data_IF_939351080430
#
_entry.id   IF_939351080430
#
_cell.length_a   1.000
_cell.length_b   1.000
_cell.length_c   1.000
_cell.angle_alpha   90.00
_cell.angle_beta   90.00
_cell.angle_gamma   90.00
#
_symmetry.space_group_name_H-M   'P 1'
#
loop_
_entity.id
_entity.type
_entity.pdbx_description
1 polymer ?
#
# COMPACT_ATOMS: atom_id res chain seq x y z
N UNK A 1 -9.50 5.89 4.70
CA UNK A 1 -9.86 5.91 3.43
C UNK A 1 -11.04 6.53 3.08
N UNK A 2 -12.29 6.45 4.00
CA UNK A 2 -13.69 7.16 3.27
C UNK A 2 -13.48 8.40 3.16
N UNK A 3 -12.93 9.43 3.19
CA UNK A 3 -13.05 10.80 2.29
C UNK A 3 -12.02 10.82 0.88
N UNK A 4 -11.41 9.72 0.30
CA UNK A 4 -10.71 9.27 -0.62
C UNK A 4 -11.62 8.89 -1.76
N UNK A 5 -12.42 7.90 -0.87
CA UNK A 5 -13.76 7.04 -1.51
C UNK A 5 -14.50 8.24 -1.93
N UNK A 6 -14.90 9.08 -1.22
CA UNK A 6 -16.17 9.81 -1.20
C UNK A 6 -15.71 10.81 -2.41
N UNK A 7 -14.53 11.68 -2.18
CA UNK A 7 -13.89 12.64 -3.27
C UNK A 7 -13.56 11.35 -4.52
N UNK A 8 -13.45 10.37 -4.53
CA UNK A 8 -13.54 9.78 -6.21
C UNK A 8 -15.09 9.37 -6.76
N UNK A 9 -15.74 8.95 -5.81
CA UNK A 9 -17.10 9.08 -6.37
C UNK A 9 -17.92 10.46 -6.67
N UNK A 10 -17.86 11.68 -5.99
CA UNK A 10 -18.23 12.83 -6.73
C UNK A 10 -17.20 12.67 -7.74
N UNK A 11 -16.37 12.70 -8.27
CA UNK A 11 -15.52 12.83 -9.76
C UNK A 11 -16.02 11.66 -10.79
N UNK A 12 -17.05 10.80 -10.18
CA UNK A 12 -17.72 10.20 -11.10
C UNK A 12 -16.90 8.41 -11.10
N UNK A 13 -16.02 8.04 -9.98
CA UNK A 13 -15.77 6.84 -10.09
C UNK A 13 -16.77 5.82 -9.40
N UNK A 14 -16.91 5.05 -9.97
CA UNK A 14 -17.45 3.65 -9.21
C UNK A 14 -16.29 3.08 -8.46
N UNK A 15 -16.43 3.23 -7.20
CA UNK A 15 -15.29 2.47 -6.05
C UNK A 15 -15.66 0.99 -4.84
N UNK A 16 -14.89 0.32 -5.59
CA UNK A 16 -15.00 -1.32 -4.62
C UNK A 16 -14.00 -0.83 -3.69
N UNK A 17 -14.28 -1.23 -2.46
CA UNK A 17 -13.88 -1.38 -1.04
C UNK A 17 -14.27 -2.60 -0.81
N UNK A 18 -13.17 -3.20 -0.78
CA UNK A 18 -12.83 -4.35 -0.15
C UNK A 18 -12.37 -4.61 1.59
N UNK A 19 -13.21 -5.91 2.07
CA UNK A 19 -12.74 -5.68 3.42
C UNK A 19 -11.35 -6.65 3.39
N UNK A 20 -10.71 -6.67 3.86
CA UNK A 20 -9.40 -7.11 3.74
C UNK A 20 -9.58 -8.31 4.40
N UNK A 21 -8.72 -9.73 4.12
CA UNK A 21 -8.83 -10.48 4.65
C UNK A 21 -7.97 -11.08 6.18
N UNK A 22 -8.73 -11.14 6.99
CA UNK A 22 -8.17 -10.85 8.83
C UNK A 22 -9.17 -9.75 9.71
N UNK A 23 -9.85 -9.12 8.28
CA UNK A 23 -10.43 -8.04 9.42
C UNK A 23 -12.38 -8.25 9.26
N UNK A 24 -12.59 -9.21 8.36
CA UNK A 24 -13.95 -9.74 9.37
C UNK A 24 -14.44 -9.81 10.37
N UNK A 25 -15.59 -9.26 10.86
CA UNK A 25 -15.59 -9.34 12.31
C UNK A 25 -16.32 -11.26 12.64
N UNK A 26 -15.84 -11.37 13.36
CA UNK A 26 -15.71 -13.11 13.85
C UNK A 26 -14.72 -13.89 13.29
N UNK A 27 -13.54 -13.50 12.49
CA UNK A 27 -13.14 -14.35 11.51
C UNK A 27 -11.42 -13.88 12.62
N UNK A 28 -10.47 -14.54 13.22
CA UNK A 28 -9.43 -14.61 13.82
C UNK A 28 -8.13 -15.00 13.07
N UNK A 29 -8.02 -15.04 11.76
CA UNK A 29 -7.24 -16.09 10.66
C UNK A 29 -6.14 -14.45 10.77
N UNK A 30 -5.00 -14.79 10.81
CA UNK A 30 -3.87 -13.56 10.97
C UNK A 30 -3.92 -13.62 9.10
N UNK A 31 -3.69 -12.20 8.97
CA UNK A 31 -3.48 -11.37 7.60
C UNK A 31 -1.95 -11.19 7.47
N UNK A 32 -1.17 -11.04 5.75
CA UNK A 32 -0.87 -10.95 5.59
C UNK A 32 -0.26 -9.98 4.46
N UNK A 33 0.70 -9.06 4.41
CA UNK A 33 0.74 -8.65 2.73
C UNK A 33 0.42 -9.28 1.56
N UNK A 34 0.63 -10.58 1.75
CA UNK A 34 0.38 -11.84 0.27
C UNK A 34 -0.97 -11.60 0.26
N UNK A 35 -1.54 -12.03 1.62
CA UNK A 35 -2.93 -12.08 1.71
C UNK A 35 -4.04 -10.83 1.01
N UNK A 36 -3.51 -9.82 1.43
CA UNK A 36 -3.91 -8.23 0.63
C UNK A 36 -3.68 -8.44 -0.59
N UNK A 37 -2.47 -8.78 -1.47
CA UNK A 37 -1.91 -8.66 -2.81
C UNK A 37 -2.75 -9.63 -3.55
N UNK A 38 -2.72 -11.14 -3.06
CA UNK A 38 -3.47 -12.14 -3.59
C UNK A 38 -5.30 -11.98 -3.95
N UNK A 39 -5.80 -11.32 -2.76
CA UNK A 39 -6.79 -10.45 -2.87
C UNK A 39 -7.08 -9.21 -4.05
N UNK A 40 -6.27 -8.65 -4.15
CA UNK A 40 -6.28 -7.34 -5.45
C UNK A 40 -6.13 -8.05 -6.11
N UNK A 41 -5.51 -9.31 -6.16
CA UNK A 41 -5.30 -9.86 -7.53
C UNK A 41 -6.58 -10.57 -8.16
N UNK A 42 -7.20 -11.33 -7.33
CA UNK A 42 -8.45 -11.66 -7.39
C UNK A 42 -9.50 -10.84 -7.60
N UNK A 43 -9.63 -9.49 -6.94
CA UNK A 43 -10.28 -8.54 -7.67
C UNK A 43 -10.35 -8.01 -8.85
N UNK A 44 -9.39 -7.82 -9.49
CA UNK A 44 -8.96 -7.86 -10.83
C UNK A 44 -9.15 -9.06 -11.80
N UNK A 45 -9.09 -9.99 -11.58
CA UNK A 45 -9.44 -11.13 -12.64
C UNK A 45 -10.66 -11.47 -12.30
N UNK A 46 -11.71 -10.85 -11.40
CA UNK A 46 -13.26 -11.31 -11.14
C UNK A 46 -14.12 -10.57 -11.50
N UNK A 47 -13.35 -9.01 -11.08
CA UNK A 47 -14.55 -8.18 -11.07
C UNK A 47 -13.80 -7.19 -11.93
N UNK A 48 -12.61 -7.17 -12.65
CA UNK A 48 -12.03 -6.23 -13.37
C UNK A 48 -12.39 -6.40 -14.51
N UNK A 49 -11.55 -5.25 -15.62
CA UNK A 49 -10.50 -5.14 -15.16
C UNK A 49 -10.66 -3.63 -14.43
N UNK A 50 -10.36 -3.19 -13.64
CA UNK A 50 -10.59 -2.28 -12.83
C UNK A 50 -9.63 -1.10 -13.55
N UNK A 51 -9.97 0.30 -13.92
CA UNK A 51 -9.29 1.71 -14.31
C UNK A 51 -7.81 1.84 -13.46
N UNK A 52 -8.06 1.91 -11.64
CA UNK A 52 -7.14 1.95 -10.87
C UNK A 52 -6.99 1.35 -9.65
N UNK A 53 -6.05 1.23 -8.92
CA UNK A 53 -5.34 0.87 -7.44
C UNK A 53 -5.70 1.86 -6.85
N UNK A 54 -6.75 2.51 -5.91
CA UNK A 54 -5.90 3.47 -4.84
C UNK A 54 -5.53 2.30 -3.46
N UNK A 55 -4.55 2.67 -2.97
CA UNK A 55 -4.15 2.04 -1.31
C UNK A 55 -3.59 2.56 -0.53
N UNK A 56 -3.14 2.63 0.73
CA UNK A 56 -3.05 3.35 1.69
C UNK A 56 -2.21 2.31 2.11
N UNK A 57 -0.91 2.76 2.77
CA UNK A 57 0.26 2.04 3.84
C UNK A 57 0.27 0.65 3.22
N UNK A 58 0.03 -0.72 3.84
CA UNK A 58 -0.10 -2.03 3.47
C UNK A 58 -1.06 -2.37 2.39
N UNK A 59 -2.13 -1.58 1.77
CA UNK A 59 -3.13 -1.61 0.86
C UNK A 59 -2.01 -0.99 -0.27
N UNK A 60 -1.50 0.03 -0.22
CA UNK A 60 -0.25 0.69 -1.81
C UNK A 60 0.98 -0.38 -1.43
N UNK A 61 1.29 -1.11 -0.80
CA UNK A 61 2.14 -1.82 -0.65
C UNK A 61 1.49 -3.29 -1.77
N UNK A 62 0.27 -3.51 -1.23
CA UNK A 62 -0.29 -5.08 -1.37
C UNK A 62 -0.50 -4.90 -3.16
N UNK A 63 -1.30 -3.45 -3.37
CA UNK A 63 -1.11 -3.36 -4.61
C UNK A 63 -0.11 -3.42 -5.85
N UNK A 64 1.03 -2.92 -5.17
CA UNK A 64 2.32 -3.13 -5.86
C UNK A 64 2.20 -4.59 -6.07
N UNK A 65 2.49 -5.19 -5.22
CA UNK A 65 3.04 -6.85 -4.59
C UNK A 65 1.78 -7.47 -5.73
N UNK A 66 0.37 -6.99 -6.01
CA UNK A 66 -0.39 -7.89 -6.47
C UNK A 66 0.21 -8.41 -8.14
N UNK A 67 1.18 -7.19 -8.83
CA UNK A 67 1.78 -7.90 -10.03
C UNK A 67 2.15 -8.54 -10.14
N UNK A 68 2.64 -9.76 -8.97
CA UNK A 68 3.75 -11.42 -8.47
C UNK A 68 2.18 -12.19 -8.30
N UNK A 69 1.13 -11.89 -8.47
CA UNK A 69 0.35 -12.67 -8.51
C UNK A 69 -0.40 -12.94 -9.80
N UNK A 70 -0.17 -11.73 -11.07
CA UNK A 70 -1.01 -11.67 -12.19
C UNK A 70 -1.26 -10.64 -12.65
N UNK A 71 -1.93 -9.63 -11.57
CA UNK A 71 -2.69 -8.55 -11.84
C UNK A 71 -2.15 -7.30 -12.60
N UNK A 72 -2.45 -6.93 -13.52
CA UNK A 72 -2.25 -5.83 -14.33
C UNK A 72 -2.80 -4.40 -13.73
N UNK A 73 -2.49 -3.21 -13.64
CA UNK A 73 -2.91 -2.28 -13.37
C UNK A 73 -2.61 -1.03 -14.61
N UNK A 74 -3.50 -0.56 -14.93
CA UNK A 74 -2.82 0.76 -15.93
C UNK A 74 -2.40 1.72 -14.88
N UNK A 75 -3.06 1.90 -13.85
CA UNK A 75 -2.58 3.38 -12.68
C UNK A 75 -2.75 2.35 -11.46
N UNK A 76 -1.98 3.17 -10.72
CA UNK A 76 -1.70 2.90 -9.43
C UNK A 76 -1.39 4.08 -8.56
N UNK A 77 -2.14 4.51 -7.31
CA UNK A 77 -2.28 5.26 -6.17
C UNK A 77 -1.56 5.02 -4.87
N UNK A 78 -0.20 5.21 -4.09
CA UNK A 78 -0.09 4.84 -3.18
C UNK A 78 -0.35 5.84 -2.38
N UNK A 79 -0.47 5.90 -1.24
CA UNK A 79 -0.82 6.79 -0.32
C UNK A 79 -0.14 6.22 1.39
N UNK A 80 1.32 6.74 1.38
CA UNK A 80 2.09 6.56 2.40
C UNK A 80 2.45 5.44 2.70
N UNK A 81 2.87 4.44 1.40
CA UNK A 81 2.89 3.40 1.19
C UNK A 81 4.49 2.99 1.72
N UNK A 82 5.24 1.97 2.74
CA UNK A 82 6.38 1.34 2.50
C UNK A 82 7.47 0.98 1.12
N UNK A 83 8.31 1.06 0.89
CA UNK A 83 9.21 0.30 -0.16
C UNK A 83 9.44 -0.84 0.03
N UNK A 84 9.71 -1.44 1.94
CA UNK A 84 10.42 -2.44 2.13
C UNK A 84 9.81 -3.48 2.78
N UNK A 85 9.55 -4.67 2.99
CA UNK A 85 8.83 -5.15 3.99
C UNK A 85 10.06 -5.50 5.86
N UNK A 86 11.04 -5.17 5.88
CA UNK A 86 11.69 -5.74 6.80
C UNK A 86 11.83 -3.94 7.65
N UNK A 87 11.11 -2.86 6.93
CA UNK A 87 10.59 -1.69 7.58
C UNK A 87 9.76 -1.58 8.67
N UNK A 88 9.01 -2.27 7.91
CA UNK A 88 7.61 -3.02 8.34
C UNK A 88 7.61 -3.40 9.78
N UNK A 89 8.32 -4.92 9.91
CA UNK A 89 8.73 -5.24 10.90
C UNK A 89 9.50 -4.59 12.19
N UNK A 90 10.07 -3.94 11.77
CA UNK A 90 11.17 -2.71 12.28
C UNK A 90 10.10 -2.01 13.07
N UNK A 91 9.42 -1.22 12.44
CA UNK A 91 8.35 -0.23 13.20
C UNK A 91 7.28 -0.71 13.84
N UNK A 92 7.13 -2.31 13.32
CA UNK A 92 5.86 -2.49 14.07
C UNK A 92 6.38 -3.03 16.05
N UNK A 93 7.80 -3.30 16.04
CA UNK A 93 8.24 -4.02 17.22
C UNK A 93 8.42 -2.44 17.99
N UNK A 94 8.81 -1.41 17.00
CA UNK A 94 9.07 0.19 18.05
C UNK A 94 8.12 0.71 18.54
N UNK A 95 6.51 0.03 17.73
CA UNK A 95 5.48 0.86 17.96
C UNK A 95 4.63 -0.12 19.25
N UNK A 96 5.40 -1.56 19.60
CA UNK A 96 4.75 -2.12 20.56
C UNK A 96 5.67 -2.14 21.59
N UNK A 97 6.14 -1.06 21.66
CA UNK A 97 7.52 -0.74 22.60
C UNK A 97 8.41 -2.46 23.08
N UNK A 98 8.22 -2.78 22.42
CA UNK A 98 9.12 -4.51 22.60
C UNK A 98 10.91 -3.96 21.88
N UNK A 99 11.62 -4.79 22.88
CA UNK A 99 13.35 -4.39 22.27
C UNK A 99 13.08 -4.97 20.68
N UNK A 100 14.51 -4.37 20.61
CA UNK A 100 14.70 -4.18 18.60
C UNK A 100 14.68 -5.85 18.25
N UNK A 101 15.55 -7.03 19.73
CA UNK A 101 16.45 -8.02 19.37
C UNK A 101 14.99 -8.96 19.07
N UNK A 102 13.52 -8.53 18.78
CA UNK A 102 12.81 -9.47 18.55
C UNK A 102 12.11 -9.38 17.03
N UNK A 103 13.24 -8.11 16.50
CA UNK A 103 12.43 -8.36 14.98
C UNK A 103 12.89 -9.33 14.08
N UNK A 104 14.06 -9.93 14.74
CA UNK A 104 14.62 -11.24 13.87
C UNK A 104 14.14 -12.50 14.58
N UNK A 105 13.37 -12.89 15.38
CA UNK A 105 12.20 -13.50 15.56
C UNK A 105 11.02 -13.50 15.31
N UNK A 106 10.54 -12.15 14.68
CA UNK A 106 9.07 -11.93 14.12
C UNK A 106 9.20 -12.01 12.64
N UNK A 107 10.70 -11.70 11.87
CA UNK A 107 11.29 -12.48 10.69
C UNK A 107 11.17 -14.24 10.50
N UNK A 108 11.57 -14.94 11.05
CA UNK A 108 11.78 -16.25 11.30
C UNK A 108 10.52 -16.51 11.45
N UNK A 109 9.29 -15.95 11.60
CA UNK A 109 8.22 -16.09 12.69
C UNK A 109 7.36 -16.35 10.94
N UNK A 110 7.53 -15.14 10.72
CA UNK A 110 6.73 -14.67 9.04
C UNK A 110 7.07 -15.77 8.27
N UNK A 111 8.32 -15.83 8.17
CA UNK A 111 9.35 -16.82 7.19
C UNK A 111 8.47 -18.09 7.10
N UNK A 112 8.37 -18.47 8.48
CA UNK A 112 8.06 -19.85 8.47
C UNK A 112 6.61 -19.86 7.98
N UNK A 113 5.66 -19.39 8.75
CA UNK A 113 3.94 -19.00 8.01
C UNK A 113 3.80 -18.71 6.69
N UNK A 114 4.64 -17.74 6.35
CA UNK A 114 4.92 -17.64 4.94
C UNK A 114 5.21 -18.69 3.71
N UNK A 115 6.28 -19.32 3.96
CA UNK A 115 7.06 -20.14 3.58
C UNK A 115 7.86 -19.89 2.76
N UNK A 116 8.49 -18.80 2.49
CA UNK A 116 9.35 -17.69 1.95
C UNK A 116 9.63 -16.40 3.04
N UNK A 117 10.57 -16.33 2.31
CA UNK A 117 11.69 -15.21 3.07
C UNK A 117 10.80 -13.68 2.63
N UNK A 118 11.01 -12.96 3.73
CA UNK A 118 9.62 -11.49 3.34
C UNK A 118 10.46 -10.26 3.04
N UNK A 119 11.82 -10.36 2.82
CA UNK A 119 12.54 -9.69 2.09
C UNK A 119 12.23 -9.49 0.71
N UNK A 120 11.48 -10.83 -0.02
CA UNK A 120 11.62 -11.46 -1.82
C UNK A 120 9.99 -10.95 -1.45
N UNK A 121 9.37 -10.50 -0.89
CA UNK A 121 8.08 -9.67 -0.89
C UNK A 121 8.01 -8.14 -0.52
N UNK A 122 8.78 -7.25 -1.11
CA UNK A 122 8.84 -5.81 -0.93
C UNK A 122 8.30 -5.23 -2.26
N UNK A 123 7.61 -3.95 -1.51
CA UNK A 123 6.74 -3.62 -3.28
C UNK A 123 8.10 -2.68 -3.80
N UNK A 124 9.11 -2.75 -3.18
CA UNK A 124 9.92 -2.29 -4.91
C UNK A 124 10.13 -3.08 -5.74
N UNK A 125 10.35 -4.01 -5.22
CA UNK A 125 10.75 -5.50 -6.44
C UNK A 125 9.40 -6.03 -7.22
N UNK A 126 8.30 -5.28 -6.99
CA UNK A 126 7.01 -5.51 -7.61
C UNK A 126 7.23 -5.34 -9.15
N UNK A 127 6.81 -6.03 -9.81
CA UNK A 127 7.31 -5.62 -11.36
C UNK A 127 5.87 -5.08 -12.11
N UNK A 128 5.47 -3.85 -11.68
CA UNK A 128 4.08 -2.99 -12.16
C UNK A 128 4.86 -2.13 -12.90
N UNK A 129 4.03 -1.87 -14.33
CA UNK A 129 4.84 -1.37 -15.55
C UNK A 129 3.60 -0.27 -15.89
N UNK A 130 2.52 0.14 -15.31
CA UNK A 130 1.62 0.98 -15.57
C UNK A 130 2.28 2.43 -14.61
N UNK A 131 1.07 3.46 -14.66
CA UNK A 131 1.55 4.79 -14.39
C UNK A 131 1.17 4.73 -12.84
N UNK A 132 2.05 5.18 -11.96
CA UNK A 132 1.95 5.48 -10.50
C UNK A 132 2.18 6.38 -9.97
N UNK A 133 0.93 7.13 -9.31
CA UNK A 133 1.32 8.14 -8.09
C UNK A 133 1.26 7.65 -6.78
N UNK A 134 2.58 8.14 -6.36
CA UNK A 134 2.76 8.23 -4.59
C UNK A 134 2.54 9.52 -3.92
N UNK A 135 1.83 9.52 -3.40
CA UNK A 135 1.35 10.50 -2.15
C UNK A 135 1.73 10.25 -1.24
N UNK A 136 3.12 11.09 -0.29
CA UNK A 136 3.15 11.02 1.21
C UNK A 136 3.72 11.68 1.82
N UNK A 137 3.82 11.66 3.25
CA UNK A 137 3.89 12.94 3.70
C UNK A 137 5.42 13.48 4.59
N UNK A 138 6.18 14.36 3.95
CA UNK A 138 6.83 14.41 4.26
C UNK A 138 7.79 14.21 5.89
N UNK A 139 6.65 14.79 7.16
CA UNK A 139 6.92 14.16 8.20
C UNK A 139 6.24 12.75 9.05
N UNK A 140 6.03 11.75 7.82
CA UNK A 140 5.57 10.81 8.12
C UNK A 140 6.05 9.69 9.29
N UNK A 141 6.28 9.50 10.31
CA UNK A 141 6.80 8.48 11.79
C UNK A 141 6.80 7.54 11.45
N UNK A 142 5.76 6.74 10.94
CA UNK A 142 5.44 5.32 10.69
C UNK A 142 6.18 5.02 9.07
N UNK A 143 5.78 5.34 8.27
CA UNK A 143 6.42 4.39 7.39
C UNK A 143 7.45 6.25 6.60
N UNK A 144 8.91 6.43 6.67
CA UNK A 144 9.57 7.60 6.09
C UNK A 144 9.65 7.80 4.52
N UNK A 145 9.14 8.97 4.49
CA UNK A 145 9.32 9.94 3.14
C UNK A 145 10.26 9.07 2.40
N UNK A 146 11.31 8.52 2.86
CA UNK A 146 12.94 7.91 1.92
C UNK A 146 12.10 6.67 1.44
N UNK A 147 11.08 5.67 1.72
CA UNK A 147 9.61 4.61 1.18
C UNK A 147 9.88 5.76 0.01
N UNK A 148 8.86 6.68 -0.20
CA UNK A 148 8.24 7.25 -1.11
C UNK A 148 9.23 7.39 -2.47
N UNK A 149 10.76 7.63 -1.57
CA UNK A 149 11.73 8.29 -3.04
C UNK A 149 12.06 7.00 -3.47
N UNK A 150 12.24 5.64 -2.70
CA UNK A 150 12.98 4.38 -3.18
C UNK A 150 11.76 3.72 -4.09
N UNK A 151 10.62 3.98 -3.83
CA UNK A 151 9.60 3.56 -5.16
C UNK A 151 9.39 4.71 -6.12
N UNK A 152 9.58 5.90 -6.20
CA UNK A 152 9.90 6.41 -7.08
C UNK A 152 11.11 6.37 -7.47
N UNK A 153 12.15 5.61 -7.45
CA UNK A 153 13.57 5.44 -8.03
C UNK A 153 13.29 4.03 -8.71
N UNK A 154 12.38 3.01 -8.47
CA UNK A 154 12.28 1.88 -8.42
C UNK A 154 11.01 2.09 -10.10
N UNK A 155 10.52 2.71 -10.11
CA UNK A 155 9.26 2.63 -10.99
C UNK A 155 9.16 4.21 -11.74
N UNK A 156 9.83 4.00 -12.67
CA UNK A 156 10.34 5.45 -14.03
C UNK A 156 9.01 5.81 -14.31
N UNK A 157 7.53 5.42 -14.44
CA UNK A 157 7.11 5.92 -14.74
C UNK A 157 6.16 6.09 -13.48
N UNK A 158 6.57 6.31 -12.51
CA UNK A 158 6.14 7.09 -11.37
C UNK A 158 6.06 8.62 -11.10
N UNK A 159 5.10 9.85 -10.33
CA UNK A 159 5.07 10.77 -9.85
C UNK A 159 4.69 10.65 -8.69
N UNK A 160 5.67 11.17 -7.58
CA UNK A 160 5.66 11.80 -6.05
C UNK A 160 5.30 13.00 -5.87
N UNK A 161 4.61 12.76 -4.72
CA UNK A 161 3.79 14.03 -4.35
C UNK A 161 4.20 14.59 -2.87
N UNK A 162 4.97 15.10 -2.49
CA UNK A 162 4.88 15.31 -1.50
C UNK A 162 3.79 16.24 -0.68
N UNK A 163 3.01 15.67 0.05
CA UNK A 163 1.73 16.25 0.80
C UNK A 163 2.33 17.48 1.46
N UNK A 164 1.85 18.60 2.11
CA UNK A 164 1.57 19.14 3.72
C UNK A 164 2.30 18.25 4.40
N UNK A 165 2.98 18.96 6.10
CA UNK A 165 3.29 18.27 6.54
C UNK A 165 1.85 17.60 7.63
N UNK A 166 1.43 16.39 7.12
CA UNK A 166 0.35 15.45 7.69
C UNK A 166 0.42 14.31 8.68
N UNK A 167 1.37 13.81 8.85
CA UNK A 167 1.85 12.03 8.85
C UNK A 167 1.14 11.69 8.50
N UNK A 168 1.54 10.06 8.80
CA UNK A 168 0.91 8.78 8.21
C UNK A 168 -0.43 8.46 8.19
N UNK A 169 -1.38 9.21 8.76
CA UNK A 169 -2.71 8.89 9.09
C UNK A 169 -3.89 10.32 8.44
N UNK A 170 -2.81 11.17 8.94
CA UNK A 170 -3.65 12.60 8.18
C UNK A 170 -3.92 13.13 7.34
N UNK A 171 -2.90 12.57 6.64
CA UNK A 171 -3.02 12.85 4.80
C UNK A 171 -4.50 11.95 4.30
N UNK A 172 -4.62 11.25 4.66
CA UNK A 172 -6.03 10.39 4.12
C UNK A 172 -7.12 11.57 4.79
N UNK A 173 -7.11 12.37 5.62
CA UNK A 173 -8.13 13.37 5.53
C UNK A 173 -8.52 14.54 4.91
N UNK A 174 -7.54 14.83 4.30
CA UNK A 174 -7.09 16.42 3.33
C UNK A 174 -7.08 16.62 2.14
N UNK A 175 -8.21 17.65 1.76
CA UNK A 175 -8.84 18.01 0.57
C UNK A 175 -6.96 17.52 -0.66
N UNK A 176 -6.73 18.38 -0.53
CA UNK A 176 -5.06 18.73 -0.91
C UNK A 176 -4.87 16.50 -1.59
N UNK A 177 -5.21 15.92 -1.00
CA UNK A 177 -4.48 14.53 -1.03
C UNK A 177 -5.84 14.16 -2.04
N UNK A 178 -6.96 13.99 -1.54
CA UNK A 178 -7.94 14.00 -2.54
C UNK A 178 -7.76 13.90 -4.26
N UNK A 179 -7.65 15.81 -4.24
CA UNK A 179 -7.70 16.45 -4.97
C UNK A 179 -6.20 16.29 -6.14
N UNK A 180 -5.16 15.56 -5.33
CA UNK A 180 -3.96 15.00 -6.09
C UNK A 180 -4.47 13.97 -6.46
N UNK A 181 -5.59 13.12 -6.22
CA UNK A 181 -5.79 11.78 -6.70
C UNK A 181 -6.73 11.87 -7.97
N UNK A 182 -7.42 12.33 -7.52
CA UNK A 182 -8.75 13.32 -8.39
C UNK A 182 -7.95 13.23 -9.51
N UNK A 183 -7.17 14.51 -9.53
CA UNK A 183 -6.83 14.84 -10.85
C UNK A 183 -5.41 13.94 -11.71
N UNK A 184 -4.93 13.32 -10.55
CA UNK A 184 -4.43 12.30 -11.32
C UNK A 184 -5.14 11.51 -12.35
N UNK A 185 -6.17 10.93 -11.91
CA UNK A 185 -6.96 9.52 -12.11
C UNK A 185 -7.73 10.43 -13.27
N UNK A 186 -7.73 11.53 -13.37
CA UNK A 186 -8.92 12.36 -14.68
C UNK A 186 -8.22 12.10 -16.12
N UNK A 187 -7.01 11.92 -15.73
CA UNK A 187 -5.87 12.42 -16.82
C UNK A 187 -6.13 11.19 -18.29
#
# INVERSE_FOLDING_TARGET
>A
MGGVVEALHAAGFECWVPVAPGHVAGQTEFSSLRDFAQMASWLQEHHGPFYAGVGHSLGGGALLMSAEHGSQWDRLVTISSFAKTDRVFHEFIRQSGLPQRYVDRLFERVTRELGSDPHLYSPHLAKHTGALLLVHSPDDVEVPFSDAECLRDHFPQSTLIASSPLGHRKILWRAETWEAIVGYLQQ
#
